data_IF_226545160789
#
_entry.id   IF_226545160789
#
_cell.length_a   1.000
_cell.length_b   1.000
_cell.length_c   1.000
_cell.angle_alpha   90.00
_cell.angle_beta   90.00
_cell.angle_gamma   90.00
#
_symmetry.space_group_name_H-M   'P 1'
#
loop_
_entity.id
_entity.type
_entity.pdbx_description
1 polymer ?
#
# COMPACT_ATOMS: atom_id res chain seq x y z
N UNK A 1 19.96 -32.03 22.24
CA UNK A 1 19.46 -32.56 20.77
C UNK A 1 19.93 -30.94 19.96
N UNK A 2 21.46 -30.83 19.43
CA UNK A 2 21.44 -29.82 18.80
C UNK A 2 20.42 -29.14 17.39
N UNK A 3 19.93 -30.07 17.07
CA UNK A 3 19.09 -29.95 15.90
C UNK A 3 18.05 -29.27 15.76
N UNK A 4 17.19 -29.83 17.35
CA UNK A 4 15.70 -28.73 17.33
C UNK A 4 16.71 -27.57 17.69
N UNK A 5 17.88 -26.86 18.28
CA UNK A 5 17.79 -25.49 18.91
C UNK A 5 18.03 -24.91 17.14
N UNK A 6 18.60 -24.97 16.07
CA UNK A 6 18.66 -24.73 15.28
C UNK A 6 17.88 -24.60 14.28
N UNK A 7 16.76 -25.79 14.18
CA UNK A 7 15.18 -25.33 13.29
C UNK A 7 14.46 -24.42 14.38
N UNK A 8 14.53 -24.25 15.41
CA UNK A 8 13.96 -23.10 16.14
C UNK A 8 14.04 -21.39 15.74
N UNK A 9 15.68 -21.56 15.79
CA UNK A 9 16.26 -20.51 15.26
C UNK A 9 15.74 -19.98 13.87
N UNK A 10 15.82 -20.81 13.32
CA UNK A 10 15.56 -20.80 11.75
C UNK A 10 14.11 -20.30 11.63
N UNK A 11 13.55 -20.93 12.04
CA UNK A 11 11.57 -20.71 12.31
C UNK A 11 11.50 -19.06 12.89
N UNK A 12 12.48 -18.65 13.68
CA UNK A 12 12.23 -17.43 14.75
C UNK A 12 12.78 -16.32 13.53
N UNK A 13 13.78 -16.66 12.85
CA UNK A 13 14.17 -15.45 11.54
C UNK A 13 13.57 -15.39 10.58
N UNK A 14 12.96 -16.67 10.17
CA UNK A 14 11.77 -16.54 9.20
C UNK A 14 10.60 -15.95 9.64
N UNK A 15 10.12 -15.83 10.82
CA UNK A 15 9.07 -15.14 11.51
C UNK A 15 9.28 -13.67 11.06
N UNK A 16 10.77 -13.32 11.89
CA UNK A 16 10.78 -11.63 11.86
C UNK A 16 10.76 -11.44 10.40
N UNK A 17 11.41 -11.64 9.59
CA UNK A 17 11.39 -11.56 7.64
C UNK A 17 10.07 -11.36 7.38
N UNK A 18 8.76 -12.50 7.65
CA UNK A 18 7.62 -12.06 7.79
C UNK A 18 7.33 -11.04 8.18
N UNK A 19 7.23 -11.09 9.29
CA UNK A 19 6.59 -9.64 9.94
C UNK A 19 7.26 -8.26 9.57
N UNK A 20 8.67 -8.44 9.30
CA UNK A 20 9.25 -6.86 8.15
C UNK A 20 8.25 -6.59 6.91
N UNK A 21 8.05 -8.18 6.47
CA UNK A 21 7.02 -7.98 5.26
C UNK A 21 6.14 -7.27 5.01
N UNK A 22 5.20 -8.36 6.23
CA UNK A 22 3.70 -7.54 6.80
C UNK A 22 3.68 -5.93 7.01
N UNK A 23 4.98 -5.67 6.87
CA UNK A 23 4.84 -4.13 8.01
C UNK A 23 5.28 -2.91 6.53
N UNK A 24 5.96 -3.62 5.46
CA UNK A 24 6.65 -3.00 4.28
C UNK A 24 4.97 -2.73 3.92
N UNK A 25 4.77 -4.11 3.59
CA UNK A 25 3.40 -4.06 2.15
C UNK A 25 2.21 -3.41 2.80
N UNK A 26 2.06 -2.85 4.41
CA UNK A 26 1.30 -2.04 5.34
C UNK A 26 1.42 -0.84 4.79
N UNK A 27 2.45 -0.52 4.60
CA UNK A 27 3.30 0.99 4.33
C UNK A 27 2.80 1.17 2.95
N UNK A 28 3.02 0.22 2.35
CA UNK A 28 2.69 0.66 0.43
C UNK A 28 1.10 0.67 0.76
N UNK A 29 0.21 -0.10 1.45
CA UNK A 29 -1.28 0.00 1.22
C UNK A 29 -1.83 0.95 1.40
N UNK A 30 -1.17 2.11 2.57
CA UNK A 30 -1.39 3.17 2.95
C UNK A 30 -1.15 4.73 1.95
N UNK A 31 0.38 4.08 1.20
CA UNK A 31 0.50 5.12 0.36
C UNK A 31 -0.12 5.33 -1.12
N UNK A 32 -0.35 3.71 -1.66
CA UNK A 32 -1.19 3.47 -2.86
C UNK A 32 -2.71 3.55 -2.17
N UNK A 33 -3.40 3.66 -1.17
CA UNK A 33 -4.69 4.20 -0.84
C UNK A 33 -5.02 5.55 -0.36
N UNK A 34 -3.86 6.70 -0.16
CA UNK A 34 -3.76 8.29 -0.45
C UNK A 34 -3.79 8.33 -2.14
N UNK A 35 -3.00 7.93 -2.57
CA UNK A 35 -3.02 8.31 -4.17
C UNK A 35 -3.68 7.93 -4.50
N UNK A 36 -4.69 6.79 -4.48
CA UNK A 36 -5.73 6.48 -5.43
C UNK A 36 -6.74 7.40 -4.53
N UNK A 37 -7.28 8.04 -3.50
CA UNK A 37 -8.03 8.87 -3.01
C UNK A 37 -7.52 10.27 -3.53
N UNK A 38 -6.02 10.61 -4.16
CA UNK A 38 -6.30 11.72 -4.49
C UNK A 38 -6.49 11.73 -6.08
N UNK A 39 -6.29 10.85 -6.81
CA UNK A 39 -6.41 10.57 -8.11
C UNK A 39 -8.15 10.34 -8.72
N UNK A 40 -9.11 10.04 -7.08
CA UNK A 40 -10.52 10.18 -7.73
C UNK A 40 -10.91 11.61 -7.04
N UNK A 41 -9.99 12.46 -6.42
CA UNK A 41 -10.33 13.79 -5.84
C UNK A 41 -10.13 14.75 -7.41
N UNK A 42 -9.21 14.42 -7.83
CA UNK A 42 -8.65 14.98 -8.85
C UNK A 42 -9.48 15.74 -10.32
N UNK A 43 -9.44 16.89 -10.09
CA UNK A 43 -10.06 17.87 -11.08
C UNK A 43 -9.52 18.15 -12.48
N UNK A 44 -9.44 16.89 -13.60
CA UNK A 44 -8.65 17.38 -15.18
C UNK A 44 -8.78 19.08 -15.54
N UNK A 45 -9.65 19.59 -15.06
CA UNK A 45 -10.22 21.00 -15.57
C UNK A 45 -9.31 21.44 -15.15
N UNK A 46 -9.35 21.35 -14.28
CA UNK A 46 -8.28 22.25 -12.76
C UNK A 46 -6.96 22.10 -13.20
N UNK A 47 -6.43 20.80 -13.66
CA UNK A 47 -5.09 20.53 -13.39
C UNK A 47 -3.97 20.86 -14.53
N UNK A 48 -3.23 21.16 -13.79
CA UNK A 48 -1.95 22.25 -15.04
C UNK A 48 -1.29 20.79 -16.31
N UNK A 49 -1.68 21.24 -17.10
CA UNK A 49 -0.77 20.53 -17.91
C UNK A 49 0.11 19.46 -17.51
N UNK A 50 1.78 20.01 -17.05
CA UNK A 50 2.75 19.72 -16.58
C UNK A 50 2.57 18.57 -15.35
N UNK A 51 1.40 18.74 -14.77
CA UNK A 51 1.01 17.73 -13.92
C UNK A 51 -0.38 16.62 -14.12
N UNK A 52 -0.69 16.67 -15.49
CA UNK A 52 -1.63 16.16 -16.00
C UNK A 52 -1.00 14.64 -16.54
N UNK A 53 0.23 14.83 -17.30
CA UNK A 53 1.32 13.39 -17.62
C UNK A 53 1.50 12.69 -16.29
N UNK A 54 2.04 13.18 -15.32
CA UNK A 54 2.17 12.27 -13.85
C UNK A 54 0.78 12.09 -13.40
N UNK A 55 -0.28 12.54 -13.40
CA UNK A 55 -1.31 11.73 -12.35
C UNK A 55 -2.06 11.15 -13.41
N UNK A 56 -1.64 11.22 -15.02
CA UNK A 56 -2.41 9.52 -15.75
C UNK A 56 -1.25 8.55 -15.54
N UNK A 57 -0.15 8.82 -15.49
CA UNK A 57 0.77 7.59 -15.09
C UNK A 57 0.58 7.22 -13.59
N UNK A 58 0.06 8.11 -12.62
CA UNK A 58 -0.57 7.61 -11.44
C UNK A 58 -1.61 6.94 -11.54
N UNK A 59 -2.23 7.26 -12.12
CA UNK A 59 -4.10 6.38 -12.50
C UNK A 59 -3.33 5.17 -13.23
N UNK A 60 -2.94 5.23 -14.00
CA UNK A 60 -2.51 4.11 -15.27
C UNK A 60 -1.71 2.76 -13.99
N UNK A 61 -0.76 3.30 -13.26
CA UNK A 61 0.09 2.38 -12.08
C UNK A 61 -1.01 1.84 -10.94
N UNK A 62 -2.07 2.93 -10.01
CA UNK A 62 -3.60 2.21 -9.80
C UNK A 62 -4.02 1.21 -10.36
N UNK A 63 -4.46 1.29 -11.49
CA UNK A 63 -5.47 0.26 -12.45
C UNK A 63 -4.70 -0.89 -12.88
N UNK A 64 -3.65 -1.23 -12.43
CA UNK A 64 -2.21 -2.17 -12.89
C UNK A 64 -2.28 -3.25 -11.64
N UNK A 65 -2.93 -2.26 -10.40
CA UNK A 65 -2.53 -3.03 -8.85
C UNK A 65 -4.10 -4.25 -9.67
N UNK A 66 -4.01 -5.55 -8.69
CA UNK A 66 -5.12 -6.29 -8.26
C UNK A 66 -6.12 -5.36 -7.28
N UNK A 67 -7.84 -5.95 -8.06
CA UNK A 67 -8.82 -4.49 -7.30
C UNK A 67 -9.13 -5.41 -5.83
N UNK A 68 -8.53 -6.58 -5.40
CA UNK A 68 -8.66 -6.86 -3.94
C UNK A 68 -7.34 -5.92 -3.07
N UNK A 69 -6.56 -5.42 -3.66
CA UNK A 69 -5.44 -4.51 -3.45
C UNK A 69 -5.64 -3.74 -3.16
N UNK A 70 -5.99 -2.80 -4.15
CA UNK A 70 -6.83 -1.08 -4.15
C UNK A 70 -8.13 -1.10 -3.58
N UNK A 71 -8.48 -2.43 -3.20
CA UNK A 71 -10.07 -2.19 -2.03
C UNK A 71 -9.39 -2.26 -0.90
N UNK A 72 -8.62 -3.06 -0.58
CA UNK A 72 -7.41 -2.94 0.78
C UNK A 72 -7.24 -1.81 1.18
N UNK A 73 -6.37 -1.32 0.43
CA UNK A 73 -5.50 -0.19 0.27
C UNK A 73 -6.59 1.50 0.42
N UNK A 74 -8.20 1.17 0.00
CA UNK A 74 -8.96 2.36 0.34
C UNK A 74 -9.59 2.20 1.40
N UNK A 75 -10.16 1.07 1.49
CA UNK A 75 -10.23 0.70 3.25
C UNK A 75 -9.98 1.09 4.41
N UNK A 76 -8.41 0.92 3.96
CA UNK A 76 -7.66 1.13 5.17
C UNK A 76 -7.10 2.85 5.66
N UNK A 77 -7.34 3.48 4.38
CA UNK A 77 -7.16 5.05 4.64
C UNK A 77 -8.51 5.73 4.65
N UNK A 78 -9.68 4.69 4.15
CA UNK A 78 -10.70 5.56 5.00
C UNK A 78 -10.87 5.71 6.37
N UNK A 79 -10.87 4.54 7.09
CA UNK A 79 -10.56 4.20 8.23
C UNK A 79 -10.02 4.85 8.75
N UNK A 80 -8.32 5.28 8.40
CA UNK A 80 -7.58 6.13 9.01
C UNK A 80 -8.31 8.00 8.90
N UNK A 81 -8.91 8.06 7.89
CA UNK A 81 -9.67 9.45 7.47
C UNK A 81 -11.37 9.96 8.75
N UNK A 82 -11.91 8.67 9.38
CA UNK A 82 -12.68 8.24 9.70
C UNK A 82 -12.65 8.82 11.23
N UNK A 83 -11.43 7.80 11.41
CA UNK A 83 -11.26 7.77 12.96
C UNK A 83 -10.51 9.66 13.69
N UNK A 84 -9.85 10.36 12.38
CA UNK A 84 -9.56 12.30 12.30
C UNK A 84 -10.35 12.72 12.19
N UNK A 85 -11.44 13.22 11.67
CA UNK A 85 -13.11 13.60 11.70
C UNK A 85 -13.44 13.57 12.72
#
# INVERSE_FOLDING_TARGET
MPNTILREQEVSMLRGEMEILMNERQCLLDTTGAAAMFVANLDSTLLPDAACQAAKVLSNSLNNLPEETLRDALEKVKSEFAVRA
#
